data_IF_833257543779
#
_entry.id   IF_833257543779
#
_cell.length_a   1.000
_cell.length_b   1.000
_cell.length_c   1.000
_cell.angle_alpha   90.00
_cell.angle_beta   90.00
_cell.angle_gamma   90.00
#
_symmetry.space_group_name_H-M   'P 1'
#
loop_
_entity.id
_entity.type
_entity.pdbx_description
1 polymer ?
#
# COMPACT_ATOMS: atom_id res chain seq x y z
N UNK A 1 -36.07 3.40 61.66
CA UNK A 1 -35.08 4.45 61.49
C UNK A 1 -34.14 3.82 60.15
N UNK A 2 -34.49 4.42 59.34
CA UNK A 2 -33.73 4.24 58.24
C UNK A 2 -32.49 3.49 57.92
N UNK A 3 -32.36 2.87 56.88
CA UNK A 3 -31.30 3.08 55.48
C UNK A 3 -31.00 2.11 54.22
N UNK A 4 -31.13 2.98 52.96
CA UNK A 4 -31.34 2.45 52.41
C UNK A 4 -29.72 1.76 51.30
N UNK A 5 -29.72 0.59 50.44
CA UNK A 5 -28.31 0.19 49.99
C UNK A 5 -28.73 -1.10 48.85
N UNK A 6 -29.20 -0.01 47.47
CA UNK A 6 -28.26 -0.23 45.89
C UNK A 6 -28.72 -1.94 46.00
N UNK A 7 -29.35 -2.40 45.41
CA UNK A 7 -29.07 -3.53 44.02
C UNK A 7 -28.25 -3.18 43.12
N UNK A 8 -26.79 -3.90 43.27
CA UNK A 8 -25.82 -3.72 41.95
C UNK A 8 -26.27 -4.96 40.92
N UNK A 9 -26.95 -4.28 39.72
CA UNK A 9 -27.17 -4.61 38.50
C UNK A 9 -25.62 -4.85 37.77
N UNK A 10 -24.89 -6.02 37.38
CA UNK A 10 -23.98 -6.12 36.79
C UNK A 10 -24.45 -6.26 35.13
N UNK A 11 -24.79 -5.12 34.66
CA UNK A 11 -24.72 -5.35 33.25
C UNK A 11 -23.49 -5.99 32.04
N UNK A 12 -23.14 -7.14 31.56
CA UNK A 12 -22.21 -7.53 30.85
C UNK A 12 -22.94 -6.54 29.46
N UNK A 13 -22.14 -5.69 29.34
CA UNK A 13 -21.80 -4.91 27.78
C UNK A 13 -21.15 -5.87 27.06
N UNK A 14 -21.84 -6.72 26.55
CA UNK A 14 -21.31 -7.19 25.04
C UNK A 14 -20.77 -5.98 24.20
N UNK A 15 -19.80 -5.79 24.01
CA UNK A 15 -19.42 -4.45 23.12
C UNK A 15 -19.02 -5.39 21.80
N UNK A 16 -19.99 -5.71 21.13
CA UNK A 16 -19.70 -6.00 19.42
C UNK A 16 -18.92 -4.72 19.01
N UNK A 17 -17.76 -4.88 18.29
CA UNK A 17 -17.13 -3.41 17.85
C UNK A 17 -18.31 -3.57 16.25
N UNK A 18 -18.66 -2.29 16.42
CA UNK A 18 -19.63 -1.79 15.24
C UNK A 18 -18.38 -2.07 14.10
N UNK A 19 -19.19 -2.66 12.73
CA UNK A 19 -18.80 -2.66 11.78
C UNK A 19 -18.18 -1.55 10.69
N UNK A 20 -16.79 -0.70 11.01
CA UNK A 20 -16.31 0.50 10.58
C UNK A 20 -17.27 0.17 8.95
N UNK A 21 -18.35 0.91 8.65
CA UNK A 21 -19.19 0.98 7.36
C UNK A 21 -18.38 2.47 7.00
N UNK A 22 -17.96 2.38 5.76
CA UNK A 22 -17.26 3.36 5.06
C UNK A 22 -18.17 3.98 4.56
N UNK A 23 -18.90 5.00 4.38
CA UNK A 23 -19.43 5.99 3.70
C UNK A 23 -19.14 6.76 2.67
N UNK A 24 -19.13 5.84 1.53
CA UNK A 24 -18.76 6.59 0.02
C UNK A 24 -19.52 7.40 -0.37
N UNK A 25 -19.40 8.83 -0.01
CA UNK A 25 -19.88 9.89 -0.16
C UNK A 25 -18.72 10.73 -1.29
N UNK A 26 -19.10 11.08 -2.36
CA UNK A 26 -18.15 11.87 -3.47
C UNK A 26 -17.32 13.15 -2.40
N UNK A 27 -16.44 13.83 -1.68
CA UNK A 27 -15.60 14.77 -0.95
C UNK A 27 -15.93 15.46 -1.84
N UNK A 28 -16.75 17.19 -1.44
CA UNK A 28 -17.17 17.80 -2.55
C UNK A 28 -15.54 19.46 -2.48
N UNK A 29 -14.58 18.57 -1.55
CA UNK A 29 -13.35 19.51 -1.03
C UNK A 29 -12.23 19.27 -1.79
N UNK A 30 -11.62 19.67 -2.97
CA UNK A 30 -10.27 19.25 -3.68
C UNK A 30 -10.68 20.63 -4.43
N UNK A 31 -10.44 22.13 -4.08
CA UNK A 31 -9.95 22.95 -5.39
C UNK A 31 -8.30 22.81 -5.78
N UNK A 32 -7.99 22.98 -6.91
CA UNK A 32 -7.16 22.41 -8.08
C UNK A 32 -6.08 23.53 -7.64
N UNK A 33 -4.94 23.43 -7.17
CA UNK A 33 -3.54 24.23 -8.22
C UNK A 33 -2.70 22.92 -8.41
N UNK A 34 -2.51 22.35 -9.12
CA UNK A 34 -1.10 21.94 -9.47
C UNK A 34 -0.46 22.70 -10.70
N UNK A 35 0.92 23.09 -10.49
CA UNK A 35 1.43 23.68 -12.04
C UNK A 35 1.86 22.74 -12.74
N UNK A 36 1.75 22.98 -13.68
CA UNK A 36 2.73 21.54 -14.85
C UNK A 36 4.09 21.93 -15.17
N UNK A 37 4.83 20.80 -15.27
CA UNK A 37 6.47 21.33 -15.30
C UNK A 37 6.32 19.82 -16.44
N UNK A 38 7.37 20.47 -17.69
CA UNK A 38 8.28 18.99 -18.28
C UNK A 38 9.59 18.23 -17.73
N UNK A 39 10.05 16.97 -18.08
CA UNK A 39 10.54 16.23 -17.55
C UNK A 39 12.01 16.37 -18.95
N UNK A 40 12.86 16.66 -17.42
CA UNK A 40 13.40 16.49 -18.37
C UNK A 40 14.51 15.04 -18.10
N UNK A 41 15.02 14.27 -19.58
CA UNK A 41 15.34 13.00 -19.31
C UNK A 41 16.21 12.08 -18.85
N UNK A 42 16.46 11.56 -17.89
CA UNK A 42 17.66 10.49 -17.31
C UNK A 42 17.36 8.95 -18.03
N UNK A 43 18.57 8.55 -18.51
CA UNK A 43 18.76 7.27 -18.81
C UNK A 43 19.59 6.74 -18.00
N UNK A 44 18.82 5.75 -17.51
CA UNK A 44 20.13 4.88 -16.43
C UNK A 44 19.67 3.13 -16.36
N UNK A 45 20.16 2.28 -16.47
CA UNK A 45 19.95 0.60 -16.76
C UNK A 45 20.24 -0.20 -15.57
N UNK A 46 18.95 -0.65 -15.03
CA UNK A 46 18.73 -1.85 -14.39
C UNK A 46 19.62 -2.47 -13.38
N UNK A 47 18.79 -2.60 -12.16
CA UNK A 47 18.18 -4.16 -11.59
C UNK A 47 16.50 -3.93 -11.00
N UNK A 48 15.51 -4.11 -11.66
CA UNK A 48 14.74 -5.26 -12.14
C UNK A 48 13.56 -5.40 -10.54
N UNK A 49 13.71 -4.30 -9.48
CA UNK A 49 12.14 -3.78 -8.60
C UNK A 49 12.00 -2.10 -9.08
N UNK A 50 12.32 -1.57 -8.49
CA UNK A 50 11.81 -0.08 -8.63
C UNK A 50 12.41 0.97 -9.60
N UNK A 51 13.52 0.26 -10.56
CA UNK A 51 13.66 1.57 -11.71
C UNK A 51 12.81 1.43 -12.66
N UNK A 52 11.91 0.62 -12.47
CA UNK A 52 10.70 1.33 -13.28
C UNK A 52 9.32 2.36 -13.00
N UNK A 53 9.69 2.64 -11.65
CA UNK A 53 8.69 3.29 -11.01
C UNK A 53 8.31 4.85 -11.56
N UNK A 54 9.38 5.63 -12.15
CA UNK A 54 9.35 7.27 -12.36
C UNK A 54 9.05 7.42 -13.30
N UNK A 55 7.81 6.85 -14.55
CA UNK A 55 7.29 7.59 -15.27
C UNK A 55 5.98 8.05 -14.79
N UNK A 56 6.05 9.45 -14.68
CA UNK A 56 5.59 10.57 -15.51
C UNK A 56 3.48 10.68 -14.43
N UNK A 57 3.71 11.01 -12.92
CA UNK A 57 3.16 11.34 -12.70
C UNK A 57 1.67 12.45 -12.90
N UNK A 58 0.52 11.78 -13.08
CA UNK A 58 -0.84 12.29 -13.50
C UNK A 58 -1.56 12.57 -11.78
N UNK A 59 -1.58 13.35 -10.61
CA UNK A 59 -2.15 13.37 -9.27
C UNK A 59 -4.26 13.23 -9.87
N UNK A 60 -4.10 12.02 -10.79
CA UNK A 60 -5.60 11.65 -10.85
C UNK A 60 -6.23 11.12 -9.76
N UNK A 61 -6.54 12.10 -8.88
CA UNK A 61 -7.67 11.12 -7.89
C UNK A 61 -9.10 10.25 -8.89
N UNK A 62 -8.79 9.31 -8.84
CA UNK A 62 -10.05 8.48 -9.63
C UNK A 62 -11.32 9.49 -9.19
N UNK A 63 -11.77 10.15 -10.05
CA UNK A 63 -13.36 11.13 -9.81
C UNK A 63 -14.45 9.70 -9.48
N UNK A 64 -13.86 8.68 -9.97
CA UNK A 64 -14.60 7.35 -9.25
C UNK A 64 -13.54 5.90 -8.98
N UNK A 65 -13.96 5.90 -7.51
CA UNK A 65 -12.69 5.02 -7.00
C UNK A 65 -13.36 3.75 -7.62
N UNK A 66 -13.31 3.21 -8.68
CA UNK A 66 -13.31 2.24 -9.25
C UNK A 66 -12.22 2.10 -10.16
N UNK A 67 -11.83 1.26 -9.40
CA UNK A 67 -10.67 -0.10 -10.57
C UNK A 67 -10.83 -0.78 -11.60
N UNK A 68 -10.93 -0.76 -13.14
CA UNK A 68 -10.98 -0.97 -13.65
C UNK A 68 -9.73 -2.78 -13.96
N UNK A 69 -10.61 -3.68 -14.27
CA UNK A 69 -9.25 -4.51 -14.00
C UNK A 69 -9.32 -5.99 -15.05
N UNK A 70 -8.39 -6.26 -16.07
CA UNK A 70 -8.68 -7.55 -16.09
C UNK A 70 -7.79 -8.39 -16.31
N UNK A 71 -7.91 -9.60 -16.20
CA UNK A 71 -7.37 -11.01 -15.64
C UNK A 71 -7.08 -11.62 -16.75
N UNK A 72 -5.85 -12.55 -16.92
CA UNK A 72 -5.69 -13.49 -17.63
C UNK A 72 -4.61 -14.48 -16.98
N UNK A 73 -5.68 -15.63 -16.05
CA UNK A 73 -5.24 -16.24 -14.94
C UNK A 73 -6.21 -17.44 -14.81
N UNK A 74 -6.16 -18.39 -14.48
CA UNK A 74 -6.51 -19.45 -14.07
C UNK A 74 -7.86 -19.18 -12.91
N UNK A 75 -8.97 -20.19 -12.93
CA UNK A 75 -9.55 -20.53 -12.01
C UNK A 75 -9.01 -20.32 -10.64
N UNK A 76 -8.23 -20.84 -10.12
CA UNK A 76 -7.59 -20.62 -9.01
C UNK A 76 -7.22 -19.56 -8.35
N UNK A 77 -6.02 -18.87 -9.57
CA UNK A 77 -5.45 -17.95 -9.30
C UNK A 77 -6.61 -16.65 -8.78
N UNK A 78 -7.89 -16.78 -9.61
CA UNK A 78 -9.01 -15.48 -9.40
C UNK A 78 -9.62 -15.34 -8.05
N UNK A 79 -9.16 -16.79 -7.19
CA UNK A 79 -10.28 -16.26 -5.63
C UNK A 79 -8.94 -16.31 -5.00
N UNK A 80 -7.99 -16.39 -5.26
CA UNK A 80 -6.73 -15.46 -4.20
C UNK A 80 -7.18 -13.81 -4.38
N UNK A 81 -6.56 -13.27 -5.74
CA UNK A 81 -7.13 -11.76 -5.92
C UNK A 81 -8.55 -11.09 -5.47
N UNK A 82 -9.88 -12.19 -6.05
CA UNK A 82 -10.77 -11.28 -5.13
C UNK A 82 -11.01 -11.64 -3.93
N UNK A 83 -10.35 -12.14 -3.02
CA UNK A 83 -9.90 -12.21 -1.96
C UNK A 83 -9.46 -10.58 -0.99
N UNK A 84 -8.14 -10.82 -1.97
CA UNK A 84 -7.42 -9.30 -2.07
C UNK A 84 -7.84 -8.05 -1.94
N UNK A 85 -9.04 -7.83 -3.28
CA UNK A 85 -10.40 -7.18 -3.47
C UNK A 85 -10.95 -6.89 -2.23
N UNK A 86 -11.08 -8.04 -1.59
CA UNK A 86 -12.42 -7.76 -0.65
C UNK A 86 -11.87 -7.10 0.32
N UNK A 87 -10.84 -7.31 0.62
CA UNK A 87 -9.61 -6.48 1.76
C UNK A 87 -9.85 -4.78 1.74
N UNK A 88 -10.12 -4.13 0.26
CA UNK A 88 -10.40 -2.65 -0.17
C UNK A 88 -11.43 -2.58 0.24
N UNK A 89 -12.47 -3.21 -0.51
CA UNK A 89 -13.90 -2.88 -0.96
C UNK A 89 -14.45 -3.43 0.49
N UNK A 90 -14.11 -4.16 1.75
CA UNK A 90 -15.07 -3.99 2.95
C UNK A 90 -14.19 -2.78 3.61
N UNK A 91 -13.15 -2.24 3.34
CA UNK A 91 -12.37 -1.28 4.84
C UNK A 91 -12.59 -0.09 3.72
N UNK A 92 -12.49 0.23 2.65
CA UNK A 92 -12.34 1.63 1.72
C UNK A 92 -13.25 1.53 0.51
N UNK A 93 -13.77 2.60 -0.09
CA UNK A 93 -14.44 3.15 -1.37
C UNK A 93 -13.72 2.49 -2.87
N UNK A 94 -13.00 2.01 -2.38
CA UNK A 94 -11.91 1.38 -4.07
C UNK A 94 -12.84 0.34 -4.26
N UNK A 95 -13.28 -0.12 -5.80
CA UNK A 95 -13.81 -0.97 -6.26
C UNK A 95 -13.28 -1.73 -7.27
N UNK A 96 -13.03 -2.84 -7.30
CA UNK A 96 -12.56 -3.82 -8.30
C UNK A 96 -14.18 -4.39 -9.19
N UNK A 97 -14.25 -3.78 -10.39
CA UNK A 97 -15.04 -3.90 -11.47
C UNK A 97 -14.12 -4.53 -12.65
N UNK A 98 -14.55 -5.82 -13.50
CA UNK A 98 -14.42 -6.47 -14.56
C UNK A 98 -14.29 -5.25 -15.80
N UNK A 99 -13.16 -5.52 -16.43
CA UNK A 99 -13.09 -4.60 -17.64
C UNK A 99 -13.75 -4.91 -18.69
N UNK A 100 -14.70 -4.06 -19.71
CA UNK A 100 -15.33 -4.09 -21.00
C UNK A 100 -14.42 -3.71 -21.73
N UNK A 101 -14.60 -2.53 -21.99
CA UNK A 101 -13.84 -1.32 -23.11
C UNK A 101 -13.38 -0.46 -22.57
N UNK A 102 -13.03 -0.01 -21.22
CA UNK A 102 -12.29 0.82 -20.45
C UNK A 102 -10.93 1.01 -21.06
N UNK A 103 -9.98 1.99 -21.41
CA UNK A 103 -8.93 2.20 -21.75
C UNK A 103 -8.01 2.43 -20.90
N UNK A 104 -8.46 2.81 -19.98
CA UNK A 104 -7.23 2.68 -18.38
C UNK A 104 -8.03 1.25 -17.74
N UNK A 105 -7.07 0.51 -17.74
CA UNK A 105 -7.24 -0.78 -16.35
C UNK A 105 -5.65 -1.50 -15.87
N UNK A 106 -6.29 -1.79 -15.00
CA UNK A 106 -5.01 -3.00 -14.52
C UNK A 106 -5.23 -4.27 -15.14
N UNK A 107 -4.02 -4.40 -16.14
CA UNK A 107 -3.66 -5.79 -16.32
C UNK A 107 -3.39 -6.94 -15.52
N UNK A 108 -3.73 -7.98 -14.94
CA UNK A 108 -3.20 -8.72 -13.78
C UNK A 108 -3.03 -9.90 -14.34
N UNK A 109 -1.30 -9.94 -14.82
CA UNK A 109 -0.97 -11.68 -15.21
C UNK A 109 0.14 -12.27 -14.39
N UNK A 110 0.30 -13.59 -14.87
CA UNK A 110 1.30 -14.19 -14.16
C UNK A 110 2.82 -13.77 -15.20
N UNK A 111 3.50 -13.08 -14.27
CA UNK A 111 4.55 -12.51 -15.03
C UNK A 111 6.32 -13.47 -14.03
N UNK A 112 6.97 -12.68 -13.89
CA UNK A 112 8.45 -12.78 -13.73
C UNK A 112 8.01 -11.94 -12.12
N UNK A 113 8.46 -12.25 -10.96
CA UNK A 113 8.15 -11.63 -9.75
C UNK A 113 6.72 -10.46 -9.18
N UNK A 114 6.67 -10.16 -8.50
CA UNK A 114 5.27 -9.54 -7.82
C UNK A 114 5.89 -7.84 -8.22
N UNK A 115 5.18 -7.24 -8.76
CA UNK A 115 5.32 -5.63 -9.19
C UNK A 115 4.11 -5.05 -9.68
N UNK A 116 3.88 -3.92 -9.54
CA UNK A 116 2.70 -3.01 -9.95
C UNK A 116 3.62 -1.59 -10.15
N UNK A 117 3.20 -0.58 -11.19
CA UNK A 117 3.16 0.59 -11.25
C UNK A 117 2.91 1.65 -10.33
N UNK A 118 3.09 2.54 -9.65
CA UNK A 118 2.59 3.52 -8.76
C UNK A 118 1.32 3.80 -9.25
N UNK A 119 0.14 4.39 -8.67
CA UNK A 119 -0.77 5.06 -9.24
C UNK A 119 -1.60 4.49 -10.70
N UNK A 120 -2.10 5.65 -11.41
CA UNK A 120 -2.63 5.38 -12.98
C UNK A 120 -1.55 6.03 -13.33
N UNK A 121 -1.10 4.89 -14.53
CA UNK A 121 0.40 5.22 -15.62
C UNK A 121 -1.36 5.78 -17.01
N UNK A 122 -2.04 5.31 -16.65
CA UNK A 122 -3.14 5.27 -18.22
C UNK A 122 -2.94 4.16 -18.88
N UNK A 123 -3.95 3.79 -19.63
CA UNK A 123 -4.35 2.59 -20.65
C UNK A 123 -3.89 1.50 -20.16
N UNK A 124 -3.39 0.71 -20.66
CA UNK A 124 -2.68 -0.51 -19.73
C UNK A 124 -2.04 -0.54 -19.03
N UNK A 125 -2.05 -0.67 -17.88
CA UNK A 125 -0.99 -0.80 -16.59
C UNK A 125 -0.67 -2.51 -16.15
N UNK A 126 0.21 -3.38 -16.05
CA UNK A 126 0.68 -4.29 -16.24
C UNK A 126 0.61 -4.05 -14.24
N UNK A 127 0.20 -5.18 -13.36
CA UNK A 127 0.29 -5.98 -12.61
C UNK A 127 0.67 -7.68 -12.46
N UNK A 128 2.26 -7.77 -12.08
CA UNK A 128 2.68 -9.13 -12.50
C UNK A 128 2.31 -9.99 -11.17
N UNK A 129 2.09 -11.31 -11.13
CA UNK A 129 1.98 -12.09 -10.19
C UNK A 129 2.63 -13.34 -10.20
N UNK A 130 3.85 -13.29 -10.49
CA UNK A 130 4.43 -14.53 -10.51
C UNK A 130 4.32 -15.44 -9.93
N UNK A 131 5.35 -16.55 -9.77
CA UNK A 131 5.38 -17.68 -8.64
C UNK A 131 6.11 -17.11 -7.31
N UNK A 132 5.09 -17.77 -6.36
CA UNK A 132 4.97 -17.18 -5.40
C UNK A 132 4.44 -15.79 -4.71
N UNK A 133 3.88 -15.08 -5.83
CA UNK A 133 3.01 -13.90 -5.82
C UNK A 133 1.62 -14.19 -5.48
N UNK A 134 1.20 -15.24 -4.86
CA UNK A 134 -0.25 -15.56 -5.09
C UNK A 134 -0.67 -15.85 -3.61
N UNK A 135 -0.03 -15.30 -2.89
CA UNK A 135 -0.83 -14.77 -1.42
C UNK A 135 -1.30 -13.39 -1.20
N UNK A 136 -2.29 -13.67 -0.24
CA UNK A 136 -2.99 -12.13 0.44
C UNK A 136 -2.88 -11.06 0.40
N UNK A 137 -1.85 -11.09 0.82
CA UNK A 137 -0.80 -10.08 1.80
C UNK A 137 0.39 -9.16 0.88
N UNK A 138 0.74 -10.30 -0.21
CA UNK A 138 1.50 -10.01 -1.41
C UNK A 138 0.89 -8.83 -2.45
N UNK A 139 -0.42 -9.97 -3.03
CA UNK A 139 -1.57 -9.38 -3.91
C UNK A 139 -1.74 -8.26 -3.26
N UNK A 140 -2.47 -7.79 -1.78
CA UNK A 140 -2.79 -6.53 -1.24
C UNK A 140 -1.86 -5.40 -1.60
N UNK A 141 -0.53 -5.83 -1.40
CA UNK A 141 1.03 -4.85 -1.24
C UNK A 141 0.55 -4.23 -3.15
N UNK A 142 0.98 -5.05 -3.84
CA UNK A 142 0.84 -4.89 -5.42
C UNK A 142 -0.50 -4.17 -5.72
N UNK A 143 -1.52 -3.78 -5.29
CA UNK A 143 -2.40 -3.66 -5.57
C UNK A 143 -2.45 -2.13 -5.06
N UNK A 144 -1.99 -1.68 -3.25
CA UNK A 144 -1.56 -0.54 -3.02
C UNK A 144 -0.71 0.30 -4.08
N UNK A 145 0.02 -0.33 -4.53
CA UNK A 145 1.37 -0.27 -5.14
C UNK A 145 0.26 0.79 -6.91
N UNK A 146 -0.62 -0.39 -7.48
CA UNK A 146 -1.38 0.31 -8.26
C UNK A 146 -2.19 1.89 -7.69
N UNK A 147 -2.93 1.85 -6.68
CA UNK A 147 -3.64 2.42 -5.96
C UNK A 147 -3.04 4.36 -5.69
N UNK A 148 -1.50 4.42 -5.29
CA UNK A 148 -1.11 5.42 -5.44
C UNK A 148 0.27 5.17 -4.38
N UNK A 149 0.63 4.22 -3.78
CA UNK A 149 1.25 4.53 -2.21
C UNK A 149 2.79 3.84 -2.51
N UNK A 150 3.53 4.59 -2.81
CA UNK A 150 5.19 4.04 -2.43
C UNK A 150 5.30 3.22 -1.30
N UNK A 151 6.30 2.29 -0.38
CA UNK A 151 6.99 2.05 0.35
C UNK A 151 6.99 3.06 2.03
N UNK A 152 6.64 2.60 2.81
CA UNK A 152 6.30 3.29 4.02
C UNK A 152 7.89 3.67 4.68
N UNK A 153 8.63 2.46 3.88
CA UNK A 153 10.39 2.58 4.45
C UNK A 153 11.07 3.88 3.53
N UNK A 154 10.55 4.50 2.09
CA UNK A 154 10.45 5.07 1.56
C UNK A 154 10.15 6.82 1.76
N UNK A 155 9.12 6.94 2.69
CA UNK A 155 9.27 8.79 3.13
C UNK A 155 9.97 9.48 3.50
N UNK A 156 9.92 10.81 3.21
CA UNK A 156 11.05 11.49 3.08
C UNK A 156 11.01 11.58 4.49
N UNK A 157 10.31 11.58 5.56
CA UNK A 157 10.34 11.68 7.13
C UNK A 157 10.99 10.20 7.95
N UNK A 158 11.07 9.14 7.05
CA UNK A 158 11.61 7.82 7.76
C UNK A 158 12.65 7.71 8.18
N UNK A 159 13.54 8.72 8.33
CA UNK A 159 14.84 8.63 9.03
C UNK A 159 14.35 9.28 10.76
N UNK A 160 13.17 10.00 11.15
CA UNK A 160 13.12 9.97 11.79
C UNK A 160 12.21 8.30 13.12
N UNK A 161 11.74 7.69 12.05
CA UNK A 161 11.15 6.51 12.53
C UNK A 161 12.05 5.38 12.25
N UNK A 162 12.79 5.16 11.42
CA UNK A 162 14.00 3.53 10.99
C UNK A 162 15.23 3.99 10.74
N UNK A 163 16.05 3.20 11.11
CA UNK A 163 17.65 3.81 10.47
C UNK A 163 17.62 2.16 9.42
N UNK A 164 18.50 2.90 8.50
CA UNK A 164 18.77 2.06 7.36
C UNK A 164 20.06 1.39 7.35
N UNK A 165 20.61 0.19 7.80
CA UNK A 165 21.93 -0.50 8.21
C UNK A 165 22.78 -0.65 6.84
N UNK A 166 23.01 -0.01 6.08
CA UNK A 166 23.60 0.49 5.03
C UNK A 166 24.50 -0.78 4.17
N UNK A 167 25.61 -1.45 5.60
CA UNK A 167 26.67 -2.26 6.05
C UNK A 167 25.99 -3.70 5.92
N UNK A 168 24.77 -3.69 5.84
CA UNK A 168 23.97 -5.25 5.59
C UNK A 168 23.07 -5.37 4.44
N UNK A 169 23.53 -4.12 3.76
CA UNK A 169 22.45 -4.28 2.63
C UNK A 169 23.46 -4.89 1.20
N UNK A 170 22.63 -6.18 0.42
CA UNK A 170 23.82 -6.72 -1.14
C UNK A 170 24.31 -5.52 -1.98
N UNK A 171 25.42 -5.88 -2.23
CA UNK A 171 26.24 -4.87 -3.16
C UNK A 171 24.72 -4.63 -4.47
N UNK A 172 24.58 -3.65 -4.83
CA UNK A 172 23.92 -3.36 -6.15
C UNK A 172 22.21 -2.87 -5.75
N UNK A 173 21.85 -2.85 -3.85
CA UNK A 173 20.39 -3.08 -3.73
C UNK A 173 20.34 -2.14 -2.64
N UNK A 174 21.16 -0.91 -2.67
CA UNK A 174 21.40 0.22 -1.86
C UNK A 174 19.90 1.26 -2.74
N UNK A 175 19.89 0.82 -3.49
CA UNK A 175 18.73 2.15 -4.49
C UNK A 175 17.62 1.98 -3.85
N UNK A 176 17.23 0.26 -3.51
CA UNK A 176 15.91 0.06 -3.15
C UNK A 176 15.26 0.84 -1.82
N UNK A 177 16.47 1.85 -0.96
CA UNK A 177 15.95 1.91 0.09
C UNK A 177 16.26 3.33 -0.27
N UNK A 178 16.23 4.31 -1.33
CA UNK A 178 15.83 5.57 -1.56
C UNK A 178 14.96 6.12 -0.75
N UNK A 179 14.83 7.65 -0.43
CA UNK A 179 13.70 7.78 0.00
C UNK A 179 12.84 8.59 -1.84
N UNK A 180 11.33 8.97 -1.53
CA UNK A 180 10.95 9.09 -2.16
C UNK A 180 10.74 10.82 -1.98
N UNK A 181 11.05 11.37 -3.06
CA UNK A 181 11.34 13.22 -2.86
C UNK A 181 9.80 13.74 -2.08
N UNK A 182 9.95 14.38 -1.14
CA UNK A 182 8.65 14.96 -0.40
C UNK A 182 7.97 15.91 -1.35
N UNK A 183 8.25 16.30 -2.43
CA UNK A 183 7.26 16.90 -3.54
C UNK A 183 6.47 16.02 -4.86
N UNK A 184 6.84 14.65 -4.50
CA UNK A 184 6.51 13.56 -4.65
C UNK A 184 5.74 12.49 -3.93
N UNK A 185 5.05 13.20 -2.96
CA UNK A 185 4.57 11.98 -1.61
C UNK A 185 3.87 12.98 -0.90
N UNK A 186 2.30 12.46 -0.59
CA UNK A 186 1.84 13.25 0.27
C UNK A 186 1.56 12.18 1.52
N UNK A 187 2.10 12.63 2.51
CA UNK A 187 1.56 11.61 3.67
C UNK A 187 0.10 11.78 3.81
N UNK A 188 -0.57 12.34 3.47
CA UNK A 188 -2.25 12.94 3.97
C UNK A 188 -2.14 13.32 5.24
N UNK A 189 -1.32 13.33 6.31
CA UNK A 189 -0.90 14.08 7.44
C UNK A 189 -1.32 12.61 8.81
N UNK A 190 -0.67 11.82 7.77
CA UNK A 190 -0.75 10.65 8.75
C UNK A 190 0.60 10.25 8.99
N UNK A 191 0.86 9.30 10.78
CA UNK A 191 1.82 9.29 10.99
C UNK A 191 2.08 8.01 10.07
N UNK A 192 3.49 8.16 10.93
CA UNK A 192 4.59 6.50 9.99
C UNK A 192 4.21 5.57 10.38
N UNK A 193 3.56 4.47 9.51
CA UNK A 193 3.12 3.15 10.13
C UNK A 193 3.83 1.97 9.79
N UNK A 194 4.54 1.52 11.00
CA UNK A 194 5.11 0.64 11.30
C UNK A 194 4.68 -0.98 10.47
N UNK A 195 3.84 -0.81 11.27
CA UNK A 195 2.01 -1.93 10.28
C UNK A 195 1.31 -1.80 9.08
N UNK A 196 1.89 -0.93 8.20
CA UNK A 196 1.30 -0.75 6.89
C UNK A 196 1.62 -1.84 5.94
N UNK A 197 1.24 -2.51 5.52
CA UNK A 197 1.11 -3.63 4.26
C UNK A 197 2.48 -2.93 3.34
N UNK A 198 2.81 -1.89 3.16
CA UNK A 198 3.36 -0.82 2.44
C UNK A 198 5.29 -0.76 2.68
N UNK A 199 5.14 -1.55 4.29
CA UNK A 199 6.32 -1.46 4.98
C UNK A 199 7.39 -2.74 4.57
N UNK A 200 8.97 -2.67 4.14
CA UNK A 200 10.01 -3.88 3.90
C UNK A 200 9.91 -4.34 5.20
N UNK A 201 10.49 -5.36 5.39
CA UNK A 201 10.72 -6.71 6.35
C UNK A 201 11.84 -5.90 6.77
N UNK A 202 12.87 -6.00 7.92
CA UNK A 202 13.63 -5.90 8.67
C UNK A 202 14.71 -6.49 8.12
N UNK A 203 14.91 -7.66 7.46
CA UNK A 203 15.57 -8.06 6.58
C UNK A 203 15.59 -8.08 5.04
N UNK A 204 15.18 -7.02 4.70
CA UNK A 204 15.20 -6.50 3.14
C UNK A 204 16.31 -6.64 2.20
N UNK A 205 16.76 -7.33 1.54
CA UNK A 205 17.70 -7.30 0.83
C UNK A 205 19.22 -7.60 1.75
N UNK A 206 18.92 -7.88 2.67
CA UNK A 206 20.61 -8.83 3.51
C UNK A 206 21.09 -9.60 3.27
N UNK A 207 23.02 -8.94 3.19
CA UNK A 207 23.46 -10.28 2.66
C UNK A 207 24.11 -10.70 3.61
N UNK A 208 23.74 -10.50 4.90
CA UNK A 208 24.48 -11.44 6.05
C UNK A 208 22.72 -11.67 7.11
N UNK A 209 22.21 -11.76 6.96
CA UNK A 209 20.73 -12.31 7.67
C UNK A 209 20.68 -11.40 8.48
N UNK A 210 21.52 -10.51 8.70
CA UNK A 210 21.42 -9.26 9.92
C UNK A 210 19.70 -8.47 9.06
N UNK A 211 19.14 -7.46 9.55
CA UNK A 211 18.80 -6.43 9.89
C UNK A 211 19.22 -5.35 9.32
N UNK A 212 18.27 -4.81 7.76
CA UNK A 212 18.81 -3.36 7.04
C UNK A 212 18.31 -2.47 7.54
N UNK A 213 16.54 -2.85 7.93
CA UNK A 213 16.05 -1.58 8.53
C UNK A 213 16.11 -1.83 10.04
N UNK A 214 16.04 -1.15 10.80
CA UNK A 214 15.98 -1.20 12.08
C UNK A 214 14.28 0.24 12.58
N UNK A 215 14.01 -0.13 13.50
CA UNK A 215 12.62 0.89 13.71
C UNK A 215 13.54 1.56 15.31
N UNK A 216 13.44 3.02 15.37
CA UNK A 216 14.41 3.77 16.10
C UNK A 216 13.24 3.46 17.99
N UNK A 217 11.58 3.08 17.64
CA UNK A 217 11.57 2.46 18.68
C UNK A 217 11.27 0.58 18.72
N UNK A 218 12.26 -0.32 19.62
CA UNK A 218 12.81 -1.44 18.98
C UNK A 218 11.84 -2.54 19.02
N UNK A 219 10.96 -1.88 19.08
CA UNK A 219 9.45 -3.11 19.38
C UNK A 219 9.17 -3.25 18.53
N UNK A 220 8.81 -2.34 17.28
CA UNK A 220 8.60 -1.88 16.24
C UNK A 220 9.80 -2.82 15.18
N UNK A 221 10.50 -3.36 15.18
CA UNK A 221 11.57 -4.11 14.41
C UNK A 221 11.14 -5.39 13.68
N UNK A 222 10.70 -6.07 14.73
CA UNK A 222 10.03 -7.36 14.41
C UNK A 222 8.24 -7.04 13.80
N UNK A 223 8.01 -6.00 14.05
CA UNK A 223 6.55 -5.72 13.22
C UNK A 223 6.44 -5.05 12.23
N UNK A 224 7.64 -4.55 11.40
CA UNK A 224 7.41 -4.04 10.06
C UNK A 224 7.93 -5.34 9.08
N UNK A 225 7.13 -4.93 8.00
CA UNK A 225 6.91 -6.06 6.82
C UNK A 225 6.44 -7.41 7.02
N UNK A 226 5.65 -7.65 8.05
CA UNK A 226 4.60 -8.61 8.60
C UNK A 226 3.53 -8.53 8.67
N UNK A 227 3.01 -7.47 8.17
CA UNK A 227 1.71 -7.15 7.77
C UNK A 227 0.66 -8.37 6.89
N UNK A 228 -0.38 -8.56 7.23
CA UNK A 228 -1.18 -9.50 6.32
C UNK A 228 -2.10 -9.02 5.79
N UNK A 229 -2.76 -7.90 5.89
CA UNK A 229 -3.73 -7.20 4.98
C UNK A 229 -3.62 -5.45 5.62
N UNK A 230 -4.57 -4.47 4.99
CA UNK A 230 -4.16 -3.12 5.24
C UNK A 230 -3.93 -3.34 6.68
N UNK A 231 -3.37 -1.61 6.49
CA UNK A 231 -3.52 -1.46 8.50
C UNK A 231 -4.49 -0.55 8.45
N UNK A 232 -5.13 0.08 9.94
CA UNK A 232 -5.84 1.41 9.82
C UNK A 232 -5.43 2.21 9.15
N UNK A 233 -4.07 2.30 9.44
CA UNK A 233 -3.41 4.22 8.75
C UNK A 233 -3.68 3.74 6.91
N UNK A 234 -3.30 3.10 6.88
CA UNK A 234 -3.36 2.44 4.75
C UNK A 234 -5.20 2.33 4.50
N UNK A 235 -5.99 1.98 5.16
CA UNK A 235 -7.34 2.31 5.06
C UNK A 235 -7.43 3.71 5.31
N UNK A 236 -7.03 4.60 5.82
CA UNK A 236 -7.65 6.06 6.36
C UNK A 236 -6.89 6.99 4.82
N UNK A 237 -5.38 6.34 4.68
CA UNK A 237 -4.72 7.34 3.49
C UNK A 237 -5.49 6.88 2.25
N UNK A 238 -5.98 5.99 1.81
CA UNK A 238 -7.20 5.07 0.69
C UNK A 238 -8.24 5.76 0.63
N UNK A 239 -9.18 6.30 1.91
CA UNK A 239 -10.61 6.53 1.76
C UNK A 239 -10.99 7.83 1.59
#
# INVERSE_FOLDING_TARGET
MSRIGVHLFAAIVVLVSKPYFVDCQPSSLFHSIAPVYEPEQLHYQSTHHDAWMHSGMKTFTFRNRAFVVKYVLGQSDLRHIERAFASYERSTCIRFVKRQNQEDYLYIKKGNGCYSQVGRAGGRQELSLGLGCLSHDIIVHELMHSVGFWHEHSRADRDDHIVIRWENIMPGMKEQFNKISAVLQDTLGEQYDYESIMHYESSAFSKNGQNTIEATIPQYTNVIGTARDLSSVDVIKVS
#
